data_IF_184246395707
#
_entry.id   IF_184246395707
#
_cell.length_a   1.000
_cell.length_b   1.000
_cell.length_c   1.000
_cell.angle_alpha   90.00
_cell.angle_beta   90.00
_cell.angle_gamma   90.00
#
_symmetry.space_group_name_H-M   'P 1'
#
loop_
_entity.id
_entity.type
_entity.pdbx_description
1 polymer ?
#
# COMPACT_ATOMS: atom_id res chain seq x y z
N UNK A 1 -1.21 -12.30 3.73
CA UNK A 1 -0.70 -11.73 2.56
C UNK A 1 0.86 -12.48 2.19
N UNK A 2 1.52 -13.04 1.41
CA UNK A 2 2.58 -13.30 1.12
C UNK A 2 3.21 -12.00 -0.01
N UNK A 3 4.97 -11.75 0.62
CA UNK A 3 5.65 -10.47 0.13
C UNK A 3 5.93 -10.82 -1.37
N UNK A 4 6.04 -12.63 -1.85
CA UNK A 4 6.43 -12.78 -3.05
C UNK A 4 5.97 -12.26 -4.04
N UNK A 5 4.37 -11.15 -3.96
CA UNK A 5 4.01 -11.14 -5.53
C UNK A 5 4.47 -9.06 -5.00
N UNK A 6 5.25 -8.98 -3.73
CA UNK A 6 5.72 -7.23 -3.92
C UNK A 6 6.73 -6.97 -4.75
N UNK A 7 6.02 -5.93 -6.18
CA UNK A 7 6.98 -5.72 -7.19
C UNK A 7 8.30 -5.43 -6.41
N UNK A 8 9.21 -5.30 -6.94
CA UNK A 8 10.61 -4.87 -6.82
C UNK A 8 11.11 -3.75 -6.69
N UNK A 9 9.64 -2.88 -7.41
CA UNK A 9 10.30 -1.48 -7.61
C UNK A 9 9.24 -0.30 -6.56
N UNK A 10 8.40 -1.45 -5.62
CA UNK A 10 7.80 -0.87 -4.73
C UNK A 10 8.45 -0.01 -3.35
N UNK A 11 7.98 0.65 -2.72
CA UNK A 11 9.18 1.88 -2.23
C UNK A 11 7.75 2.20 -0.70
N UNK A 12 6.82 1.71 -0.84
CA UNK A 12 5.60 1.77 0.03
C UNK A 12 4.56 1.07 -0.51
N UNK A 13 3.84 0.16 1.17
CA UNK A 13 2.59 -0.69 1.06
C UNK A 13 1.64 -0.38 1.88
N UNK A 14 0.64 -0.34 1.55
CA UNK A 14 -0.47 0.03 2.37
C UNK A 14 -1.96 -0.61 2.34
N UNK A 15 -2.93 -0.45 2.88
CA UNK A 15 -3.97 -1.19 3.15
C UNK A 15 -4.75 -0.49 3.31
N UNK A 16 -6.04 -0.19 1.95
CA UNK A 16 -7.39 0.47 2.12
C UNK A 16 -7.87 0.16 3.32
N UNK A 17 -9.30 0.70 3.83
CA UNK A 17 -10.15 0.55 4.69
C UNK A 17 -11.74 -0.81 4.16
N UNK A 18 -11.66 -0.93 3.23
CA UNK A 18 -11.93 -2.12 2.42
C UNK A 18 -11.57 -3.14 1.80
N UNK A 19 -9.96 -3.51 2.41
CA UNK A 19 -9.16 -4.41 3.33
C UNK A 19 -8.14 -4.54 1.41
N UNK A 20 -8.38 -3.96 0.71
CA UNK A 20 -7.38 -3.97 -0.44
C UNK A 20 -6.35 -3.72 -0.25
N UNK A 21 -5.11 -4.48 -0.71
CA UNK A 21 -3.44 -3.91 -0.56
C UNK A 21 -2.92 -3.34 -1.54
N UNK A 22 -2.36 -2.36 -1.46
CA UNK A 22 -1.59 -1.72 -2.73
C UNK A 22 0.20 -1.44 -2.55
N UNK A 23 0.87 -1.90 -3.24
CA UNK A 23 2.14 -1.66 -3.43
C UNK A 23 2.38 0.21 -4.28
N UNK A 24 3.23 1.16 -3.73
CA UNK A 24 3.36 2.23 -4.81
C UNK A 24 5.24 2.53 -4.90
N UNK A 25 5.26 2.92 -5.89
CA UNK A 25 6.83 3.66 -6.15
C UNK A 25 7.08 5.26 -5.60
N UNK A 26 6.47 5.31 -5.15
CA UNK A 26 6.43 6.74 -5.06
C UNK A 26 5.07 6.82 -3.39
N UNK A 27 5.65 7.81 -2.19
CA UNK A 27 4.67 7.78 -1.27
C UNK A 27 3.20 8.42 -1.86
N UNK A 28 2.28 7.69 -1.26
CA UNK A 28 0.45 7.78 -1.96
C UNK A 28 0.36 8.72 -0.93
N UNK A 29 -0.48 9.42 -1.06
CA UNK A 29 -1.43 10.56 -0.80
C UNK A 29 -2.96 9.86 -0.11
N UNK A 30 -2.97 10.20 1.22
CA UNK A 30 -3.65 10.36 1.92
C UNK A 30 -5.34 10.52 0.67
N UNK A 31 -6.64 9.60 1.24
CA UNK A 31 -7.95 10.31 0.84
C UNK A 31 -8.74 9.89 1.71
N UNK A 32 -10.16 9.73 1.68
CA UNK A 32 -11.18 9.53 2.26
C UNK A 32 -11.12 8.40 2.61
N UNK A 33 -10.93 6.79 2.04
CA UNK A 33 -11.06 5.75 2.51
C UNK A 33 -9.87 5.02 2.19
N UNK A 34 -8.87 6.05 2.21
CA UNK A 34 -7.33 4.56 1.44
C UNK A 34 -6.76 5.48 0.61
N UNK A 35 -5.70 4.96 0.15
CA UNK A 35 -4.65 5.68 -0.55
C UNK A 35 -4.27 5.82 -2.06
N UNK A 36 -3.73 7.04 -2.69
CA UNK A 36 -3.78 7.34 -3.57
C UNK A 36 -2.57 7.19 -4.27
N UNK A 37 -2.37 6.92 -5.91
CA UNK A 37 -1.39 7.01 -6.49
C UNK A 37 -1.04 8.83 -6.55
N UNK A 38 0.06 9.41 -6.14
CA UNK A 38 0.47 10.78 -6.55
C UNK A 38 1.08 11.35 -7.90
N UNK A 39 0.16 10.79 -8.68
CA UNK A 39 0.53 10.86 -10.18
C UNK A 39 1.93 10.67 -10.80
N UNK A 40 2.56 9.97 -9.81
CA UNK A 40 4.29 10.07 -9.94
C UNK A 40 4.61 7.99 -9.13
N UNK A 41 5.28 7.47 -10.79
CA UNK A 41 5.76 6.22 -10.03
C UNK A 41 4.39 5.21 -10.57
N UNK A 42 5.16 3.89 -10.08
CA UNK A 42 3.63 3.20 -10.74
C UNK A 42 2.92 2.64 -9.29
N UNK A 43 1.85 1.84 -9.28
CA UNK A 43 0.96 1.83 -8.40
C UNK A 43 1.25 -0.04 -9.08
N UNK A 44 0.38 -1.03 -7.95
CA UNK A 44 0.06 -2.35 -8.44
C UNK A 44 -0.99 -2.40 -7.17
N UNK A 45 -2.10 -3.15 -7.49
CA UNK A 45 -3.02 -4.29 -6.49
C UNK A 45 -2.14 -5.20 -6.10
N UNK A 46 -1.98 -5.72 -5.13
CA UNK A 46 -1.33 -6.78 -4.47
C UNK A 46 -2.44 -7.83 -3.93
N UNK A 47 -3.96 -7.86 -3.72
CA UNK A 47 -4.73 -8.94 -3.26
C UNK A 47 -5.64 -7.90 -2.13
N UNK A 48 -6.33 -8.71 -1.49
CA UNK A 48 -7.28 -8.34 -0.46
C UNK A 48 -7.28 -9.18 0.82
N UNK A 49 -7.57 -8.74 2.30
CA UNK A 49 -7.44 -9.25 3.76
C UNK A 49 -8.61 -8.53 3.95
N UNK A 50 -9.16 -9.07 5.50
CA UNK A 50 -10.25 -8.56 6.18
C UNK A 50 -9.46 -7.22 6.06
N UNK A 51 -10.62 -6.04 6.40
CA UNK A 51 -10.22 -4.88 6.73
C UNK A 51 -9.52 -4.50 7.93
N UNK A 52 -8.96 -3.22 7.82
CA UNK A 52 -7.63 -2.99 9.08
C UNK A 52 -8.91 -1.65 9.84
N UNK A 53 -8.96 -2.24 11.37
CA UNK A 53 -9.62 -1.15 12.25
C UNK A 53 -9.47 0.18 12.28
N UNK A 54 -7.82 0.58 11.41
CA UNK A 54 -7.21 2.03 11.36
C UNK A 54 -6.31 1.77 9.68
N UNK A 55 -7.04 2.22 8.75
CA UNK A 55 -6.26 2.42 7.56
C UNK A 55 -5.49 3.03 7.25
N UNK A 56 -5.15 4.40 7.76
CA UNK A 56 -4.43 5.30 7.76
C UNK A 56 -3.02 4.91 8.85
N UNK A 57 -3.13 3.87 9.76
CA UNK A 57 -2.03 3.29 10.10
C UNK A 57 -1.26 2.35 9.54
N UNK A 58 -1.74 2.19 8.25
CA UNK A 58 -1.06 0.93 7.38
C UNK A 58 0.12 0.89 6.35
N UNK A 59 -0.05 2.45 6.07
CA UNK A 59 1.15 3.00 5.53
C UNK A 59 2.40 2.51 6.23
N UNK A 60 3.17 1.96 5.09
CA UNK A 60 4.47 1.57 5.86
C UNK A 60 6.00 1.90 4.44
N UNK A 61 6.95 1.80 4.84
CA UNK A 61 8.11 2.01 3.69
C UNK A 61 8.43 0.62 3.80
N UNK A 62 8.61 0.24 2.40
CA UNK A 62 8.77 -1.33 2.24
C UNK A 62 10.25 -1.25 1.21
N UNK A 63 11.57 -2.47 1.35
CA UNK A 63 11.25 -3.15 2.25
C UNK A 63 11.42 -1.96 3.96
N UNK A 64 10.91 -3.08 4.98
CA UNK A 64 11.52 -2.30 6.13
C UNK A 64 12.65 -2.18 6.47
N UNK A 65 13.55 -1.40 6.86
CA UNK A 65 14.83 -1.23 7.75
C UNK A 65 14.84 -2.37 8.39
N UNK A 66 16.41 -3.05 8.86
CA UNK A 66 16.43 -3.72 9.59
C UNK A 66 16.66 -2.92 10.92
#
# INVERSE_FOLDING_TARGET
MTFDKVPAWAAWLAQDADGVWWAYEAEPNKQDKGWYENEVGRIARLGQSAPPPDWEATLIAWPPKA
#
